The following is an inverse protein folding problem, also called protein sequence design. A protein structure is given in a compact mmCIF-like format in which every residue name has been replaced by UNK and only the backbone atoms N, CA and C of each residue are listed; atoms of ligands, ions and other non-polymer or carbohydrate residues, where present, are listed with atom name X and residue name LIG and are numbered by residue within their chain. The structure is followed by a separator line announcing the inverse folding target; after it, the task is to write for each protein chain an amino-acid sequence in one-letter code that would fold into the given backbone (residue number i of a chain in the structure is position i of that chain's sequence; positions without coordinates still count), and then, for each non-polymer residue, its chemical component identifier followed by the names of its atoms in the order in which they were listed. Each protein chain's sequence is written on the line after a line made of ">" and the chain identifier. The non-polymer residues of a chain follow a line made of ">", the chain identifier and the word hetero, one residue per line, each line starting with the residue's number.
data_IF_817773388169
#
_entry.id   IF_817773388169
#
_cell.length_a   1.000
_cell.length_b   1.000
_cell.length_c   1.000
_cell.angle_alpha   90.00
_cell.angle_beta   90.00
_cell.angle_gamma   90.00
#
_symmetry.space_group_name_H-M   'P 1'
#
loop_
_entity.id
_entity.type
_entity.pdbx_description
1 polymer ?
#
# COMPACT_ATOMS: atom_id res chain seq x y z
N UNK A 1 -16.32 5.57 21.15
CA UNK A 1 -15.94 6.13 19.56
C UNK A 1 -15.20 5.70 18.33
N UNK A 2 -15.68 4.32 17.83
CA UNK A 2 -14.97 3.49 16.99
C UNK A 2 -15.53 4.25 15.26
N UNK A 3 -14.34 5.08 15.02
CA UNK A 3 -14.62 5.96 13.99
C UNK A 3 -14.78 4.44 12.40
N UNK A 4 -15.97 3.99 12.28
CA UNK A 4 -16.28 3.31 11.17
C UNK A 4 -15.69 3.87 9.94
N UNK A 5 -14.23 3.36 9.75
CA UNK A 5 -13.44 3.98 8.54
C UNK A 5 -14.42 3.18 7.02
N UNK A 6 -15.08 3.34 6.39
CA UNK A 6 -16.07 3.03 4.98
C UNK A 6 -14.93 2.60 4.21
N UNK A 7 -14.36 1.25 4.47
CA UNK A 7 -13.52 0.48 3.13
C UNK A 7 -14.71 0.56 1.84
N UNK A 8 -14.75 2.19 1.20
CA UNK A 8 -15.83 1.48 -0.16
C UNK A 8 -14.98 0.34 -0.67
N UNK A 9 -15.50 -0.85 -0.66
CA UNK A 9 -14.57 -2.01 -1.43
C UNK A 9 -14.73 -1.40 -3.18
N UNK A 10 -13.40 -1.57 -3.41
CA UNK A 10 -13.61 -1.49 -5.06
C UNK A 10 -14.12 -2.84 -5.66
N UNK A 11 -14.40 -2.70 -6.94
CA UNK A 11 -14.99 -3.61 -7.35
C UNK A 11 -13.97 -4.80 -7.88
N UNK A 12 -14.07 -5.86 -8.06
CA UNK A 12 -12.99 -6.71 -8.43
C UNK A 12 -12.38 -6.52 -10.15
N UNK A 13 -13.15 -5.94 -10.82
CA UNK A 13 -12.95 -5.24 -12.05
C UNK A 13 -11.47 -4.02 -12.26
N UNK A 14 -11.47 -3.43 -11.22
CA UNK A 14 -10.65 -2.62 -10.74
C UNK A 14 -9.18 -3.02 -10.92
N UNK A 15 -8.87 -4.05 -10.33
CA UNK A 15 -7.59 -4.77 -10.19
C UNK A 15 -7.35 -5.27 -11.68
N UNK A 16 -7.97 -5.74 -12.19
CA UNK A 16 -7.62 -6.45 -13.21
C UNK A 16 -7.21 -5.41 -14.79
N UNK A 17 -7.51 -4.02 -14.90
CA UNK A 17 -7.32 -2.95 -15.72
C UNK A 17 -5.81 -2.51 -15.14
N UNK A 18 -5.75 -2.16 -14.28
CA UNK A 18 -4.14 -2.06 -13.93
C UNK A 18 -3.55 -2.67 -14.19
N UNK A 19 -3.55 -3.98 -13.77
CA UNK A 19 -2.42 -5.59 -14.11
C UNK A 19 -2.11 -4.99 -15.71
N UNK A 20 -3.46 -5.09 -16.74
CA UNK A 20 -2.79 -4.32 -18.02
C UNK A 20 -2.29 -3.55 -18.44
N UNK A 21 -2.60 -2.56 -17.50
CA UNK A 21 -1.83 -1.02 -17.72
C UNK A 21 -0.49 -1.68 -17.57
N UNK A 22 0.10 -1.92 -16.50
CA UNK A 22 1.83 -2.27 -16.05
C UNK A 22 2.09 -3.24 -17.13
N UNK A 23 1.29 -4.42 -17.40
CA UNK A 23 2.15 -5.09 -18.95
C UNK A 23 2.24 -4.27 -19.69
N UNK A 24 1.14 -3.34 -20.27
CA UNK A 24 1.47 -2.29 -21.40
C UNK A 24 2.51 -1.55 -21.55
N UNK A 25 3.12 -1.64 -20.08
CA UNK A 25 4.24 -0.54 -20.08
C UNK A 25 4.01 1.31 -19.67
N UNK A 26 3.01 0.83 -19.33
CA UNK A 26 2.33 2.30 -18.84
C UNK A 26 1.95 2.82 -17.01
N UNK A 27 2.30 1.92 -16.42
CA UNK A 27 3.00 2.00 -14.82
C UNK A 27 4.24 1.11 -14.57
N UNK A 28 4.78 1.45 -14.11
CA UNK A 28 6.07 0.95 -13.38
C UNK A 28 5.98 0.02 -12.37
N UNK A 29 6.88 -0.66 -12.11
CA UNK A 29 7.15 -1.88 -10.39
C UNK A 29 6.02 -0.87 -9.16
N UNK A 30 6.73 0.11 -9.33
CA UNK A 30 6.40 1.05 -8.03
C UNK A 30 4.88 1.32 -8.48
N UNK A 31 4.41 1.29 -9.06
CA UNK A 31 3.00 1.85 -8.84
C UNK A 31 1.74 1.27 -8.93
N UNK A 32 2.40 -0.51 -9.15
CA UNK A 32 1.65 -1.68 -9.08
C UNK A 32 1.67 -2.16 -8.06
N UNK A 33 2.69 -1.79 -7.54
CA UNK A 33 2.65 -2.12 -5.20
C UNK A 33 2.15 -1.53 -4.88
N UNK A 34 1.92 -0.04 -5.26
CA UNK A 34 0.67 1.05 -4.56
C UNK A 34 -0.54 0.42 -4.82
N UNK A 35 -0.99 -0.10 -6.08
CA UNK A 35 -2.34 -0.50 -6.14
C UNK A 35 -2.69 -1.63 -6.05
N UNK A 36 -1.59 -2.75 -5.69
CA UNK A 36 -1.87 -3.93 -5.26
C UNK A 36 -2.16 -4.21 -4.00
N UNK A 37 -1.51 -3.25 -2.69
CA UNK A 37 -1.63 -2.72 -1.76
C UNK A 37 -3.29 -2.33 -1.35
N UNK A 38 -3.12 -1.39 -2.44
CA UNK A 38 -5.05 -0.39 -2.15
C UNK A 38 -5.83 -1.74 -2.15
N UNK A 39 -5.79 -2.53 -3.04
CA UNK A 39 -6.53 -3.67 -3.54
C UNK A 39 -6.79 -4.12 -2.50
N UNK A 40 -6.00 -5.27 -2.01
CA UNK A 40 -5.89 -6.12 -0.64
C UNK A 40 -6.46 -5.28 0.47
N UNK A 41 -5.46 -4.07 0.58
CA UNK A 41 -6.79 -3.33 2.21
C UNK A 41 -8.11 -3.19 2.05
N UNK A 42 -8.38 -3.25 0.22
CA UNK A 42 -10.11 -2.91 0.47
C UNK A 42 -10.98 -3.93 -0.07
N UNK A 43 -10.09 -5.43 0.03
CA UNK A 43 -10.50 -6.38 0.11
C UNK A 43 -10.71 -7.11 1.67
N UNK A 44 -9.94 -6.40 2.76
CA UNK A 44 -9.92 -6.74 3.76
C UNK A 44 -9.29 -7.92 4.34
N UNK A 45 -7.69 -7.73 3.15
CA UNK A 45 -6.68 -8.89 3.21
C UNK A 45 -5.24 -7.57 4.04
N UNK A 46 -4.06 -8.84 4.23
CA UNK A 46 -3.03 -8.13 4.74
C UNK A 46 -2.21 -7.55 3.32
N UNK A 47 -1.57 -6.33 3.01
CA UNK A 47 -0.62 -5.92 2.58
C UNK A 47 0.44 -6.98 2.13
N UNK A 48 1.62 -6.43 0.96
CA UNK A 48 2.80 -6.92 0.65
C UNK A 48 3.81 -5.55 1.03
N UNK A 49 3.81 -4.41 0.58
CA UNK A 49 4.61 -3.52 0.20
C UNK A 49 4.38 -2.50 1.51
N UNK A 50 3.43 -2.55 2.27
CA UNK A 50 3.04 -1.59 3.29
C UNK A 50 2.71 -0.39 3.02
N UNK A 51 2.05 -0.36 1.55
CA UNK A 51 2.10 0.94 0.77
C UNK A 51 0.74 2.17 1.83
N UNK A 52 -0.36 1.42 2.08
CA UNK A 52 -1.40 1.78 2.54
C UNK A 52 -1.22 1.59 4.30
N UNK A 53 -1.48 3.54 4.52
CA UNK A 53 -1.49 3.86 6.02
C UNK A 53 -2.97 3.64 6.72
N UNK A 54 -3.10 2.98 7.99
CA UNK A 54 -3.85 2.81 8.71
C UNK A 54 -4.56 4.02 9.54
N UNK A 55 -3.39 4.67 9.86
CA UNK A 55 -3.45 5.91 10.54
C UNK A 55 -2.40 6.44 11.46
N UNK A 56 -2.10 7.26 11.89
CA UNK A 56 -0.76 7.40 12.74
C UNK A 56 -1.29 7.22 14.44
N UNK A 57 -0.36 6.52 14.84
CA UNK A 57 -0.04 6.45 16.32
C UNK A 57 0.99 6.63 17.15
N UNK A 58 1.28 8.07 18.14
CA UNK A 58 2.19 8.58 18.72
C UNK A 58 3.13 9.24 17.90
N UNK A 59 2.46 10.13 16.56
CA UNK A 59 3.09 10.63 15.86
C UNK A 59 3.55 10.10 15.06
N UNK A 60 3.37 8.97 14.86
CA UNK A 60 4.29 8.20 13.71
C UNK A 60 3.19 7.15 12.91
N UNK A 61 3.34 7.19 11.28
CA UNK A 61 2.57 6.68 10.96
C UNK A 61 2.35 5.35 10.78
N UNK A 62 1.25 4.64 10.79
CA UNK A 62 0.93 2.95 10.62
C UNK A 62 0.55 2.26 9.86
N UNK A 63 1.33 1.52 8.71
CA UNK A 63 0.31 0.29 7.61
C UNK A 63 -0.43 -0.52 8.47
N UNK A 64 -1.68 -0.51 7.40
CA UNK A 64 -2.23 -1.29 7.37
C UNK A 64 -1.85 -3.03 7.62
N UNK A 65 -2.17 -4.07 8.44
CA UNK A 65 -1.47 -5.28 8.72
C UNK A 65 -0.47 -6.02 7.06
N UNK A 66 0.90 -6.13 7.59
CA UNK A 66 1.12 -6.78 6.00
C UNK A 66 1.44 -8.39 6.49
N UNK A 67 1.56 -9.05 5.11
CA UNK A 67 1.96 -10.65 5.43
C UNK A 67 3.09 -10.63 5.78
N UNK A 68 3.92 -10.22 5.64
CA UNK A 68 5.70 -10.18 6.18
C UNK A 68 5.92 -9.15 6.62
N UNK A 69 6.11 -8.19 7.58
CA UNK A 69 6.23 -6.83 8.17
C UNK A 69 7.69 -6.93 8.23
N UNK A 70 8.37 -8.17 8.49
CA UNK A 70 10.16 -8.08 8.52
C UNK A 70 10.59 -8.24 7.74
N UNK A 71 9.67 -8.58 6.15
CA UNK A 71 10.39 -8.16 5.07
C UNK A 71 10.08 -7.04 4.07
N UNK A 72 9.27 -6.49 4.67
CA UNK A 72 8.74 -5.33 4.27
C UNK A 72 9.49 -4.14 3.15
N UNK A 73 10.53 -4.00 3.80
CA UNK A 73 11.67 -3.11 3.43
C UNK A 73 12.44 -3.66 2.14
N UNK A 74 12.58 -5.25 2.22
CA UNK A 74 13.23 -6.27 1.16
C UNK A 74 12.38 -6.08 0.15
N UNK A 75 11.44 -6.01 0.31
CA UNK A 75 9.67 -6.49 -1.12
C UNK A 75 9.75 -5.25 -1.26
N UNK A 76 10.26 -3.61 -0.72
CA UNK A 76 10.17 -2.42 -1.11
C UNK A 76 11.34 -2.25 -1.90
N UNK A 77 12.56 -2.59 -1.74
CA UNK A 77 13.87 -2.59 -2.26
C UNK A 77 13.50 -3.33 -3.63
N UNK A 78 12.77 -4.18 -3.84
CA UNK A 78 12.60 -5.34 -5.49
C UNK A 78 11.81 -4.31 -6.12
N UNK A 79 10.79 -3.27 -6.18
CA UNK A 79 9.96 -2.39 -6.47
C UNK A 79 10.02 -1.09 -7.06
N UNK A 80 11.76 -0.68 -6.12
CA UNK A 80 12.01 0.68 -6.37
C UNK A 80 10.88 1.38 -5.42
N UNK A 81 10.52 0.98 -3.82
CA UNK A 81 10.15 1.85 -2.96
C UNK A 81 11.41 2.11 -2.24
N UNK A 82 11.10 3.22 -1.50
CA UNK A 82 12.15 3.27 -0.42
C UNK A 82 11.47 3.07 0.92
N UNK A 83 12.63 2.24 1.93
CA UNK A 83 12.10 1.95 3.13
C UNK A 83 11.28 2.59 3.86
N UNK A 84 10.14 2.57 4.40
CA UNK A 84 8.86 2.42 4.93
C UNK A 84 9.47 4.00 5.84
N UNK A 85 10.17 3.57 7.00
CA UNK A 85 10.43 5.38 7.66
C UNK A 85 11.10 6.06 6.89
N UNK A 86 11.76 5.97 6.00
CA UNK A 86 12.15 7.15 5.47
C UNK A 86 10.97 7.78 4.23
N UNK A 87 10.14 6.92 3.84
CA UNK A 87 8.75 7.09 3.06
C UNK A 87 8.06 7.59 3.53
N UNK A 88 7.71 7.63 5.03
CA UNK A 88 6.71 8.63 5.58
C UNK A 88 7.30 9.28 5.72
N UNK A 89 8.34 9.09 6.66
CA UNK A 89 9.26 10.57 6.67
C UNK A 89 9.18 11.83 6.07
N UNK A 90 9.02 11.45 4.91
CA UNK A 90 8.71 12.65 3.51
C UNK A 90 7.13 13.26 3.51
N UNK A 91 6.29 13.01 4.33
CA UNK A 91 4.82 13.05 4.50
C UNK A 91 4.55 13.80 5.77
N UNK A 92 5.71 13.13 6.95
CA UNK A 92 5.12 13.97 8.34
C UNK A 92 5.55 15.30 8.45
N UNK A 93 5.87 16.20 7.20
CA UNK A 93 6.16 17.77 7.61
C UNK A 93 4.63 18.32 6.91
N UNK A 94 3.64 18.03 7.73
CA UNK A 94 2.23 18.83 7.37
C UNK A 94 1.37 19.32 8.55
#
# INVERSE_FOLDING_TARGET
>A
MQGQYLLRRLSPYEGHQLQQAVSAGSAGPRELAFLRDRTLVNEGRKQIYGTQIAGVKDGTPVPWPCEEPERMDELRAEVGIEPFDEYVAKFAMA
#
